data_IF_591214520672
#
_entry.id   IF_591214520672
#
_cell.length_a   1.000
_cell.length_b   1.000
_cell.length_c   1.000
_cell.angle_alpha   90.00
_cell.angle_beta   90.00
_cell.angle_gamma   90.00
#
_symmetry.space_group_name_H-M   'P 1'
#
loop_
_entity.id
_entity.type
_entity.pdbx_description
1 polymer ?
#
# COMPACT_ATOMS: atom_id res chain seq x y z
N UNK A 1 2.02 16.81 14.69
CA UNK A 1 3.06 15.87 15.67
C UNK A 1 4.26 15.82 13.78
N UNK A 2 5.40 14.88 14.94
CA UNK A 2 6.37 14.29 13.70
C UNK A 2 6.25 13.02 13.44
N UNK A 3 6.57 11.99 12.22
CA UNK A 3 6.41 10.26 12.43
C UNK A 3 7.93 10.34 12.06
N UNK A 4 8.28 9.47 12.68
CA UNK A 4 10.05 8.98 12.41
C UNK A 4 9.90 7.65 11.77
N UNK A 5 9.16 7.26 11.41
CA UNK A 5 9.38 5.65 10.31
C UNK A 5 10.38 5.15 10.66
N UNK A 6 11.61 5.15 10.27
CA UNK A 6 12.75 4.56 10.89
C UNK A 6 12.96 4.38 12.44
N UNK A 7 11.98 4.87 13.80
CA UNK A 7 11.55 4.77 14.74
C UNK A 7 10.41 3.73 15.02
N UNK A 8 10.04 3.43 14.09
CA UNK A 8 8.86 2.74 14.04
C UNK A 8 9.44 1.25 13.51
N UNK A 9 8.91 0.12 14.36
CA UNK A 9 9.51 -1.15 13.82
C UNK A 9 8.63 -1.73 12.52
N UNK A 10 9.31 -2.31 11.89
CA UNK A 10 8.96 -3.36 10.84
C UNK A 10 8.10 -4.13 11.46
N UNK A 11 6.76 -4.01 10.66
CA UNK A 11 5.72 -5.12 10.49
C UNK A 11 5.53 -6.04 9.41
N UNK A 12 5.88 -7.42 9.44
CA UNK A 12 5.92 -7.90 8.34
C UNK A 12 4.66 -8.67 7.85
N UNK A 13 3.72 -8.24 7.13
CA UNK A 13 2.78 -9.02 7.26
C UNK A 13 2.40 -10.19 5.55
N UNK A 14 2.36 -11.77 6.09
CA UNK A 14 2.34 -12.46 5.48
C UNK A 14 1.14 -12.39 4.77
N UNK A 15 0.54 -12.71 3.30
CA UNK A 15 -0.79 -12.85 2.77
C UNK A 15 -1.11 -11.77 2.85
N UNK A 16 -1.19 -10.51 3.04
CA UNK A 16 -1.96 -9.12 3.22
C UNK A 16 -3.29 -9.11 2.92
N UNK A 17 -4.46 -9.21 2.89
CA UNK A 17 -5.45 -9.06 2.28
C UNK A 17 -5.79 -10.29 1.43
N UNK A 18 -5.09 -11.84 1.45
CA UNK A 18 -4.86 -12.70 0.57
C UNK A 18 -4.32 -12.60 -0.62
N UNK A 19 -3.20 -11.74 -0.29
CA UNK A 19 -1.67 -10.79 -1.63
C UNK A 19 -1.13 -12.68 -1.59
N UNK A 20 0.38 -12.18 -2.14
CA UNK A 20 1.21 -13.01 -2.21
C UNK A 20 2.47 -12.91 -1.67
N UNK A 21 3.33 -13.61 -0.82
CA UNK A 21 4.50 -13.55 -0.33
C UNK A 21 4.19 -12.34 1.22
N UNK A 22 4.68 -11.16 0.61
CA UNK A 22 4.52 -10.42 2.47
C UNK A 22 4.86 -8.94 2.30
N UNK A 23 3.95 -8.06 2.68
CA UNK A 23 3.86 -6.88 3.08
C UNK A 23 4.61 -6.38 3.70
N UNK A 24 6.08 -5.19 3.95
CA UNK A 24 6.21 -4.74 5.08
C UNK A 24 6.44 -3.46 5.24
N UNK A 25 6.03 -3.05 6.39
CA UNK A 25 5.35 -1.37 6.45
C UNK A 25 5.85 -1.06 8.03
N UNK A 26 6.03 -0.08 7.74
CA UNK A 26 6.78 0.80 9.15
C UNK A 26 5.22 1.83 9.23
N UNK A 27 4.26 1.03 10.31
CA UNK A 27 2.98 1.71 10.58
C UNK A 27 2.79 2.48 11.34
N UNK A 28 1.98 3.61 11.08
CA UNK A 28 1.36 4.23 12.40
C UNK A 28 -0.47 3.99 12.43
N UNK A 29 -1.04 4.11 13.61
CA UNK A 29 -1.98 3.56 13.49
C UNK A 29 -2.50 4.52 15.24
N UNK A 30 -3.79 5.82 14.98
CA UNK A 30 -4.13 6.15 16.04
C UNK A 30 -5.55 5.79 16.46
N UNK A 31 -6.21 4.51 16.18
CA UNK A 31 -7.28 3.86 16.10
C UNK A 31 -8.05 4.42 14.88
N UNK A 32 -7.41 5.40 14.36
CA UNK A 32 -8.31 5.81 12.97
C UNK A 32 -8.10 5.73 11.53
N UNK A 33 -6.98 5.87 11.49
CA UNK A 33 -6.25 6.66 10.35
C UNK A 33 -5.17 5.58 10.58
N UNK A 34 -4.77 5.09 9.48
CA UNK A 34 -3.13 4.58 9.41
C UNK A 34 -1.87 5.12 8.74
N UNK A 35 -0.89 5.54 8.73
CA UNK A 35 0.13 6.34 7.97
C UNK A 35 1.17 4.94 7.93
N UNK A 36 1.92 4.94 6.83
CA UNK A 36 2.63 3.67 6.19
C UNK A 36 4.29 4.19 5.52
N UNK A 37 5.06 3.91 6.09
CA UNK A 37 6.38 3.54 5.04
C UNK A 37 6.51 2.28 4.29
N UNK A 38 5.72 1.89 3.51
CA UNK A 38 5.47 0.25 2.44
C UNK A 38 6.18 0.27 1.56
N UNK A 39 6.78 -1.86 1.86
CA UNK A 39 7.79 -2.12 0.73
C UNK A 39 6.85 -3.46 0.57
N UNK A 40 6.76 -3.47 -0.79
CA UNK A 40 6.63 -5.03 -1.81
C UNK A 40 7.93 -5.68 -2.22
N UNK A 41 8.51 -6.66 -1.56
CA UNK A 41 9.75 -7.62 -2.43
C UNK A 41 8.81 -7.52 -4.02
N UNK A 42 9.80 -8.08 -4.43
CA UNK A 42 9.42 -9.27 -6.51
C UNK A 42 8.09 -9.95 -5.84
N UNK A 43 7.20 -9.70 -6.77
CA UNK A 43 6.50 -10.63 -6.97
C UNK A 43 5.52 -10.89 -5.64
N UNK A 44 5.60 -9.58 -4.44
CA UNK A 44 4.76 -9.52 -3.37
C UNK A 44 3.49 -8.77 -4.33
N UNK A 45 2.18 -9.02 -3.13
CA UNK A 45 1.35 -8.10 -3.52
C UNK A 45 0.42 -7.88 -2.16
N UNK A 46 -0.67 -6.78 -2.20
CA UNK A 46 -1.52 -6.52 -1.55
C UNK A 46 -2.93 -7.25 -1.95
N UNK A 47 -3.64 -8.49 -1.38
CA UNK A 47 -4.51 -8.92 -1.91
C UNK A 47 -6.05 -7.93 -2.53
N UNK A 48 -6.80 -8.32 -3.06
CA UNK A 48 -8.29 -7.27 -3.55
C UNK A 48 -9.05 -7.14 -2.54
N UNK A 49 -9.01 -5.81 -1.93
CA UNK A 49 -10.10 -5.67 -0.83
C UNK A 49 -10.38 -4.17 -1.11
N UNK A 50 -11.80 -4.02 -0.43
CA UNK A 50 -13.12 -2.92 -0.69
C UNK A 50 -12.42 -1.95 0.75
N UNK A 51 -11.84 -0.53 0.23
CA UNK A 51 -12.10 0.76 1.66
C UNK A 51 -13.32 0.73 1.60
N UNK A 52 -14.34 0.10 2.74
CA UNK A 52 -15.56 0.58 3.33
C UNK A 52 -15.92 1.87 4.28
N UNK A 53 -15.09 1.84 5.08
CA UNK A 53 -14.79 2.56 5.99
C UNK A 53 -14.10 4.45 6.32
N UNK A 54 -13.42 4.05 4.97
CA UNK A 54 -12.20 5.10 4.62
C UNK A 54 -11.67 5.42 3.15
N UNK A 55 -10.68 5.95 2.95
CA UNK A 55 -9.90 5.72 1.77
C UNK A 55 -9.05 5.91 1.84
N UNK A 56 -7.91 5.45 1.03
CA UNK A 56 -6.67 5.27 0.87
C UNK A 56 -5.64 6.10 -0.46
N UNK A 57 -4.60 6.05 0.01
CA UNK A 57 -3.57 7.37 -1.13
C UNK A 57 -2.28 6.38 -0.84
N UNK A 58 -1.42 6.34 -2.02
CA UNK A 58 -0.28 5.64 -2.09
C UNK A 58 0.24 6.48 -2.70
N UNK A 59 1.62 6.85 -2.33
CA UNK A 59 2.65 7.74 -3.20
C UNK A 59 3.90 6.82 -3.30
N UNK A 60 4.24 6.45 -4.54
CA UNK A 60 5.10 5.69 -5.04
C UNK A 60 6.34 6.44 -5.07
N UNK A 61 7.35 6.04 -3.91
CA UNK A 61 8.79 6.17 -3.97
C UNK A 61 9.93 5.61 -4.75
N UNK A 62 9.78 4.24 -4.65
CA UNK A 62 10.92 3.47 -5.97
C UNK A 62 10.26 2.71 -6.38
N UNK A 63 10.90 1.82 -7.63
CA UNK A 63 10.15 0.75 -8.15
C UNK A 63 9.17 0.85 -8.95
N UNK A 64 8.63 -0.24 -9.51
CA UNK A 64 6.81 -0.27 -10.37
C UNK A 64 6.62 -1.30 -10.16
N UNK A 65 5.43 -1.47 -10.39
CA UNK A 65 4.37 -2.50 -10.27
C UNK A 65 3.00 -2.01 -10.79
N UNK A 66 1.81 -2.85 -10.36
CA UNK A 66 0.33 -2.54 -10.94
C UNK A 66 -0.63 -2.57 -9.54
N UNK A 67 -1.39 -1.65 -9.90
CA UNK A 67 -2.81 -1.51 -9.32
C UNK A 67 -3.99 -2.31 -10.29
N UNK A 68 -5.05 -2.95 -9.23
CA UNK A 68 -5.88 -3.32 -10.01
C UNK A 68 -7.18 -2.19 -9.34
N UNK A 69 -8.00 -1.59 -9.66
CA UNK A 69 -8.55 -0.65 -9.31
C UNK A 69 -9.85 -0.96 -9.84
N UNK A 70 -11.41 -1.58 -9.06
CA UNK A 70 -12.85 -1.60 -9.77
C UNK A 70 -12.41 -2.44 -10.77
N UNK A 71 -11.53 -3.64 -11.18
CA UNK A 71 -11.35 -4.37 -11.99
C UNK A 71 -10.09 -3.86 -13.45
N UNK A 72 -9.98 -2.44 -13.09
CA UNK A 72 -9.16 -1.99 -14.13
C UNK A 72 -7.66 -2.25 -13.90
N UNK A 73 -6.90 -2.36 -14.46
CA UNK A 73 -4.93 -2.68 -14.50
C UNK A 73 -4.84 -1.69 -14.63
N UNK A 74 -3.99 -0.85 -13.40
CA UNK A 74 -3.03 0.31 -13.92
C UNK A 74 -1.56 0.53 -13.19
N UNK A 75 -0.59 0.72 -14.12
CA UNK A 75 0.38 0.32 -13.78
C UNK A 75 0.78 1.64 -13.22
N UNK A 76 2.14 1.57 -11.87
CA UNK A 76 2.90 2.09 -11.24
C UNK A 76 4.04 2.63 -11.15
N UNK A 77 4.45 3.62 -10.86
CA UNK A 77 6.09 3.50 -10.83
C UNK A 77 6.45 5.00 -10.20
N UNK A 78 7.40 5.01 -9.31
CA UNK A 78 8.17 6.02 -9.20
C UNK A 78 7.42 7.52 -8.92
N UNK A 79 7.26 8.74 -9.02
CA UNK A 79 6.45 9.71 -9.32
C UNK A 79 5.24 9.62 -8.72
N UNK A 80 4.41 8.65 -9.13
CA UNK A 80 3.10 8.64 -9.14
C UNK A 80 2.12 8.09 -7.83
N UNK A 81 1.08 8.78 -7.99
CA UNK A 81 -0.04 8.81 -6.48
C UNK A 81 -1.21 7.84 -7.23
N UNK A 82 -1.15 6.83 -6.24
CA UNK A 82 -2.71 5.89 -6.87
C UNK A 82 -4.11 6.36 -5.56
N UNK A 83 -5.14 6.52 -5.95
CA UNK A 83 -6.09 7.22 -5.14
C UNK A 83 -6.79 6.23 -5.09
N UNK A 84 -7.66 5.28 -4.35
CA UNK A 84 -8.66 4.66 -3.71
C UNK A 84 -9.51 4.96 -3.16
N UNK A 85 -11.24 5.86 -3.49
CA UNK A 85 -11.90 6.70 -2.37
C UNK A 85 -12.47 5.38 -1.65
N UNK A 86 -13.44 6.28 -0.73
CA UNK A 86 -14.01 4.69 0.06
C UNK A 86 -15.52 4.50 -0.64
N UNK A 87 -15.43 2.58 -0.42
CA UNK A 87 -16.49 2.26 -1.50
C UNK A 87 -16.08 1.66 -2.89
N UNK A 88 -14.10 1.77 -2.84
CA UNK A 88 -14.04 1.17 -4.14
C UNK A 88 -13.13 0.54 -3.57
N UNK A 89 -12.74 -0.52 -4.67
CA UNK A 89 -11.77 -1.90 -4.19
C UNK A 89 -10.47 -1.54 -5.17
N UNK A 90 -9.25 -2.22 -5.01
CA UNK A 90 -8.07 -2.47 -5.66
C UNK A 90 -7.04 -3.41 -5.02
N UNK A 91 -6.20 -3.98 -5.56
CA UNK A 91 -5.16 -4.76 -4.92
C UNK A 91 -4.17 -3.99 -5.29
N UNK A 92 -2.55 -3.94 -4.95
CA UNK A 92 -1.73 -3.94 -5.14
C UNK A 92 -0.22 -4.75 -5.67
N UNK A 93 0.19 -5.00 -6.89
CA UNK A 93 1.33 -5.85 -7.30
C UNK A 93 2.59 -5.75 -7.48
N UNK A 94 3.89 -5.90 -7.04
CA UNK A 94 5.45 -5.75 -7.66
C UNK A 94 5.80 -7.06 -8.75
N UNK A 95 4.75 -6.63 -9.91
CA UNK A 95 5.54 -7.65 -10.80
C UNK A 95 6.87 -7.13 -11.42
N UNK A 96 7.13 -6.70 -10.84
CA UNK A 96 8.84 -5.96 -11.08
C UNK A 96 10.24 -6.43 -10.57
N UNK A 97 11.41 -6.60 -11.20
CA UNK A 97 12.24 -7.80 -9.89
C UNK A 97 13.18 -6.56 -9.14
N UNK A 98 12.55 -5.49 -8.88
CA UNK A 98 13.26 -4.40 -7.85
C UNK A 98 11.93 -4.47 -6.73
N UNK A 99 12.20 -4.19 -5.64
CA UNK A 99 11.14 -3.70 -4.38
C UNK A 99 10.42 -2.37 -4.99
N UNK A 100 8.93 -2.51 -4.83
CA UNK A 100 8.52 -1.49 -4.56
C UNK A 100 8.30 -0.79 -3.76
N UNK A 101 8.84 0.68 -3.41
CA UNK A 101 8.34 1.41 -2.22
C UNK A 101 7.45 2.37 -2.33
N UNK A 102 7.01 2.81 -0.88
CA UNK A 102 5.58 4.12 -1.36
C UNK A 102 5.07 4.48 0.03
N UNK A 103 4.66 5.82 0.11
CA UNK A 103 3.68 5.86 1.67
C UNK A 103 2.46 6.01 1.32
N UNK A 104 1.93 5.31 2.35
CA UNK A 104 0.11 5.16 2.32
C UNK A 104 -0.27 6.30 3.32
N UNK A 105 -1.43 6.53 3.03
CA UNK A 105 -2.43 6.77 4.03
C UNK A 105 -3.94 6.51 3.94
N UNK A 106 -4.09 5.55 5.28
CA UNK A 106 -5.27 5.29 5.29
C UNK A 106 -6.43 6.07 6.37
N UNK A 107 -7.61 6.77 5.44
CA UNK A 107 -8.05 7.86 6.30
C UNK A 107 -9.48 7.54 6.60
N UNK A 108 -9.91 7.24 7.84
CA UNK A 108 -11.36 7.22 7.93
C UNK A 108 -12.08 8.64 7.73
N UNK A 109 -13.66 7.77 7.46
CA UNK A 109 -14.38 8.96 6.30
C UNK A 109 -15.79 8.29 6.97
#
# INVERSE_FOLDING_TARGET
>A
MILDFDSIPLSILPAFKGGEKEYAANMYFDGTNRIMKGRLIPGASIGLHTHTDGMEVMFFTSGSGHVIYDGERMEVREGLCHYCPKGHSHTLVNDSDEDLCFYAVVAAQ
#
